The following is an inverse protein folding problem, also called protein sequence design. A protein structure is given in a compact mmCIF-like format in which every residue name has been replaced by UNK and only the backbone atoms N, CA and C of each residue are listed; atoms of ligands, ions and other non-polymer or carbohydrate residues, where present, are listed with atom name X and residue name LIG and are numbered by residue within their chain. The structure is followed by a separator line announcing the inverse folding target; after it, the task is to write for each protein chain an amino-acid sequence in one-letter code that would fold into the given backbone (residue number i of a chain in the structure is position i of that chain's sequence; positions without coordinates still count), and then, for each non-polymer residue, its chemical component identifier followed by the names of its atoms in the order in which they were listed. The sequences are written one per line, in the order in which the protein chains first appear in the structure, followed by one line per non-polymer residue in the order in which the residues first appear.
data_IF_663149337561
#
_entry.id   IF_663149337561
#
_cell.length_a   1.000
_cell.length_b   1.000
_cell.length_c   1.000
_cell.angle_alpha   90.00
_cell.angle_beta   90.00
_cell.angle_gamma   90.00
#
_symmetry.space_group_name_H-M   'P 1'
#
loop_
_entity.id
_entity.type
_entity.pdbx_description
1 polymer ?
#
# COMPACT_ATOMS: atom_id res chain seq x y z
N UNK A 1 -14.05 3.15 -4.17
CA UNK A 1 -14.03 4.28 -4.52
C UNK A 1 -13.82 4.24 -5.65
N UNK A 2 -14.06 5.50 -6.50
CA UNK A 2 -13.44 6.13 -7.69
C UNK A 2 -12.90 6.91 -8.50
N UNK A 3 -11.49 6.75 -9.16
CA UNK A 3 -10.94 7.63 -9.28
C UNK A 3 -11.38 9.19 -10.30
N UNK A 4 -12.01 10.36 -9.99
CA UNK A 4 -12.96 10.85 -11.08
C UNK A 4 -12.00 12.06 -11.44
N UNK A 5 -10.84 12.70 -11.28
CA UNK A 5 -10.10 13.19 -11.78
C UNK A 5 -8.50 13.14 -11.35
N UNK A 6 -7.81 13.89 -12.52
CA UNK A 6 -6.03 13.90 -12.17
C UNK A 6 -5.77 15.33 -12.09
N UNK A 7 -5.04 15.57 -10.85
CA UNK A 7 -4.93 16.82 -10.72
C UNK A 7 -3.52 17.64 -10.79
N UNK A 8 -2.22 16.48 -11.31
CA UNK A 8 -1.15 16.98 -11.77
C UNK A 8 -0.14 15.82 -10.57
N UNK A 9 1.26 16.04 -11.01
CA UNK A 9 2.49 15.88 -10.25
C UNK A 9 2.61 17.13 -9.42
N UNK A 10 3.08 16.23 -8.05
CA UNK A 10 3.91 17.13 -7.09
C UNK A 10 5.07 16.52 -6.70
N UNK A 11 6.16 17.59 -6.94
CA UNK A 11 7.66 17.00 -6.47
C UNK A 11 7.95 17.59 -4.78
N UNK A 12 9.14 17.01 -4.09
CA UNK A 12 9.17 17.24 -2.62
C UNK A 12 8.26 17.19 -2.02
N UNK A 13 6.65 16.60 -1.97
CA UNK A 13 5.92 16.22 -0.80
C UNK A 13 6.57 15.78 0.10
N UNK A 14 6.91 16.09 1.49
CA UNK A 14 7.77 15.66 2.93
C UNK A 14 6.39 15.21 3.37
N UNK A 15 6.59 13.67 3.93
CA UNK A 15 5.68 13.26 4.79
C UNK A 15 6.67 12.92 6.67
N UNK A 16 5.85 12.93 7.71
CA UNK A 16 6.31 13.35 8.76
C UNK A 16 5.84 11.61 9.43
N UNK A 17 7.10 10.53 9.20
CA UNK A 17 6.36 9.13 9.89
C UNK A 17 6.78 9.35 11.20
N UNK A 18 6.19 8.73 12.04
CA UNK A 18 6.70 8.67 13.55
C UNK A 18 8.19 8.92 14.06
N UNK A 19 9.40 8.34 13.06
CA UNK A 19 10.47 8.17 13.12
C UNK A 19 11.40 9.04 12.56
N UNK A 20 10.84 9.39 11.59
CA UNK A 20 11.64 9.92 10.01
C UNK A 20 10.77 10.60 9.48
N UNK A 21 11.16 11.63 8.37
CA UNK A 21 10.86 12.31 6.97
C UNK A 21 10.91 11.38 6.07
N UNK A 22 10.28 11.45 4.82
CA UNK A 22 10.31 10.90 3.51
C UNK A 22 9.95 12.07 2.44
N UNK A 23 10.89 11.89 1.44
CA UNK A 23 10.46 12.87 0.35
C UNK A 23 9.72 12.19 -0.55
N UNK A 24 8.60 12.56 -1.50
CA UNK A 24 7.84 12.17 -2.40
C UNK A 24 7.80 12.62 -3.37
N UNK A 25 7.37 12.15 -4.74
CA UNK A 25 6.66 12.21 -6.22
C UNK A 25 5.90 12.07 -5.81
N UNK A 26 4.18 12.76 -6.02
CA UNK A 26 3.12 12.75 -5.57
C UNK A 26 2.24 12.28 -6.92
N UNK A 27 1.65 11.85 -7.29
CA UNK A 27 1.10 11.59 -8.43
C UNK A 27 -0.87 11.91 -8.04
N UNK A 28 -1.19 13.06 -8.14
CA UNK A 28 -2.54 13.81 -7.48
C UNK A 28 -4.00 13.10 -8.35
N UNK A 29 -4.81 12.84 -7.33
CA UNK A 29 -6.36 12.59 -7.75
C UNK A 29 -6.84 12.86 -7.33
N UNK A 30 -8.22 13.12 -7.71
CA UNK A 30 -9.73 13.24 -6.81
C UNK A 30 -10.61 11.92 -7.03
N UNK A 31 -10.60 10.91 -5.83
CA UNK A 31 -11.37 9.85 -6.23
C UNK A 31 -13.14 10.43 -5.19
N UNK A 32 -13.71 10.05 -5.72
CA UNK A 32 -15.05 9.37 -5.36
C UNK A 32 -15.43 8.55 -4.45
N UNK A 33 -16.36 8.05 -2.83
CA UNK A 33 -17.08 6.95 -2.66
C UNK A 33 -18.18 7.44 -1.61
N UNK A 34 -18.55 6.67 -1.34
CA UNK A 34 -20.05 6.85 -0.38
C UNK A 34 -20.24 8.15 0.67
N UNK A 35 -19.07 8.11 1.25
CA UNK A 35 -19.06 9.49 2.12
C UNK A 35 -18.46 10.80 1.46
N UNK A 36 -18.07 10.83 -0.02
CA UNK A 36 -18.04 11.61 -0.60
C UNK A 36 -16.70 11.90 -1.07
N UNK A 37 -16.18 13.18 -1.11
CA UNK A 37 -14.64 13.38 -2.34
C UNK A 37 -13.45 13.38 -1.30
N UNK A 38 -12.69 12.51 -1.88
CA UNK A 38 -11.07 12.77 -0.98
C UNK A 38 -10.00 13.14 -2.14
N UNK A 39 -9.56 13.63 -1.36
CA UNK A 39 -8.11 13.84 -2.62
C UNK A 39 -7.36 11.99 -1.89
N UNK A 40 -5.97 11.87 -3.60
CA UNK A 40 -6.11 10.50 -3.16
C UNK A 40 -4.46 11.13 -3.90
N UNK A 41 -3.77 10.84 -2.80
CA UNK A 41 -2.02 11.24 -3.83
C UNK A 41 -1.51 9.29 -3.74
N UNK A 42 -0.98 9.28 -4.88
CA UNK A 42 -0.04 8.37 -4.82
C UNK A 42 1.93 8.48 -4.97
N UNK A 43 2.37 8.61 -3.81
CA UNK A 43 3.60 8.83 -3.99
C UNK A 43 4.51 7.87 -4.19
N UNK A 44 5.40 8.25 -4.83
CA UNK A 44 6.90 7.47 -5.50
C UNK A 44 8.11 7.85 -4.43
N UNK A 45 8.72 6.90 -4.21
CA UNK A 45 9.45 6.88 -3.31
C UNK A 45 10.96 6.12 -3.75
N UNK A 46 12.47 6.53 -3.13
CA UNK A 46 13.26 5.06 -2.99
C UNK A 46 13.66 4.95 -1.38
N UNK A 47 13.82 3.81 -0.72
CA UNK A 47 13.94 3.45 0.29
C UNK A 47 14.93 2.27 0.87
N UNK A 48 16.04 1.88 1.23
CA UNK A 48 16.46 1.03 1.48
C UNK A 48 15.92 -0.29 2.14
N UNK A 49 15.47 -1.22 1.63
CA UNK A 49 14.86 -2.44 2.49
C UNK A 49 15.21 -3.54 2.17
N UNK A 50 15.41 -4.44 3.36
CA UNK A 50 16.40 -5.75 2.51
C UNK A 50 17.19 -6.12 1.90
N UNK A 51 18.26 -4.71 2.71
CA UNK A 51 19.67 -4.60 1.91
C UNK A 51 19.95 -3.81 0.48
N UNK A 52 18.40 -3.70 0.18
CA UNK A 52 18.48 -3.18 -1.41
C UNK A 52 17.99 -1.79 -1.15
N UNK A 53 18.44 -0.89 -2.07
CA UNK A 53 17.54 0.55 -2.37
C UNK A 53 16.13 -0.12 -3.01
N UNK A 54 15.16 0.13 -2.90
CA UNK A 54 13.91 -0.28 -3.60
C UNK A 54 12.93 0.42 -3.93
N UNK A 55 12.39 0.89 -4.73
CA UNK A 55 11.26 1.72 -5.37
C UNK A 55 9.96 1.09 -4.40
N UNK A 56 9.40 2.26 -3.85
CA UNK A 56 8.21 2.26 -3.18
C UNK A 56 7.33 3.22 -3.73
N UNK A 57 6.08 3.03 -3.20
CA UNK A 57 4.99 3.37 -3.80
C UNK A 57 4.09 3.47 -2.05
N UNK A 58 3.46 5.04 -1.93
CA UNK A 58 2.78 4.69 -0.63
C UNK A 58 1.12 5.34 -1.48
N UNK A 59 0.01 4.86 -0.85
CA UNK A 59 -1.29 5.99 -1.32
C UNK A 59 -1.51 6.03 -0.25
N UNK A 60 -1.74 7.73 -0.05
CA UNK A 60 -2.14 8.54 0.68
C UNK A 60 -4.26 8.73 0.68
N UNK A 61 -4.79 8.65 1.44
CA UNK A 61 -6.03 9.33 1.16
C UNK A 61 -6.10 10.04 2.10
N UNK A 62 -6.69 11.45 2.31
CA UNK A 62 -6.94 12.87 2.53
C UNK A 62 -5.83 13.24 3.77
N UNK A 63 -4.54 13.06 3.27
CA UNK A 63 -3.16 13.27 3.82
C UNK A 63 -2.75 11.94 4.56
N UNK A 64 -3.52 10.63 4.33
CA UNK A 64 -3.22 9.69 5.27
C UNK A 64 -2.45 8.61 4.37
N UNK A 65 -1.66 7.95 5.09
CA UNK A 65 -1.28 6.72 4.75
C UNK A 65 -1.91 5.23 4.58
N UNK A 66 -2.23 4.59 3.71
CA UNK A 66 -2.92 3.88 4.03
C UNK A 66 -2.40 2.69 3.39
N UNK A 67 -1.94 2.48 2.17
CA UNK A 67 -1.49 1.27 1.30
C UNK A 67 0.29 1.60 1.30
N UNK A 68 1.03 0.87 1.95
CA UNK A 68 2.69 0.99 1.31
C UNK A 68 2.88 -0.40 0.47
N UNK A 69 3.61 -0.10 -0.55
CA UNK A 69 3.86 -0.99 -1.42
C UNK A 69 5.55 -0.52 -1.59
N UNK A 70 6.46 -1.84 -2.05
CA UNK A 70 7.60 -2.14 -1.97
C UNK A 70 8.64 -2.53 -3.37
N UNK A 71 8.84 -2.20 -4.31
CA UNK A 71 9.20 -3.37 -5.55
C UNK A 71 9.74 -4.30 -5.21
N UNK A 72 9.20 -5.40 -6.16
CA UNK A 72 9.71 -7.00 -6.45
C UNK A 72 11.12 -6.93 -6.44
N UNK A 73 12.22 -8.00 -6.75
CA UNK A 73 12.94 -8.37 -7.32
C UNK A 73 13.56 -8.41 -8.58
N UNK A 74 12.39 -8.98 -9.13
CA UNK A 74 12.23 -8.60 -10.58
C UNK A 74 11.64 -7.07 -11.20
N UNK A 75 11.40 -6.27 -10.77
CA UNK A 75 10.82 -5.47 -10.49
C UNK A 75 10.93 -3.93 -11.92
N UNK A 76 12.51 -4.39 -12.46
CA UNK A 76 12.57 -3.58 -13.54
C UNK A 76 12.14 -4.20 -14.98
N UNK A 77 12.02 -5.87 -14.88
CA UNK A 77 10.80 -6.04 -15.94
C UNK A 77 9.53 -6.71 -15.98
N UNK A 78 9.02 -6.59 -14.29
CA UNK A 78 7.47 -6.41 -14.23
C UNK A 78 6.83 -5.07 -13.99
N UNK A 79 7.52 -4.15 -13.35
CA UNK A 79 6.89 -3.13 -12.50
C UNK A 79 6.13 -3.64 -11.02
N UNK A 80 6.20 -4.69 -10.83
CA UNK A 80 5.95 -5.40 -9.96
C UNK A 80 6.07 -4.60 -8.43
N UNK A 81 4.88 -4.51 -7.71
CA UNK A 81 5.23 -3.60 -6.44
C UNK A 81 4.00 -4.90 -5.38
N UNK A 82 4.64 -4.95 -4.30
CA UNK A 82 4.00 -5.56 -3.30
C UNK A 82 3.58 -4.81 -2.12
N UNK A 83 2.40 -4.99 -1.72
CA UNK A 83 1.62 -4.73 -0.01
C UNK A 83 1.66 -5.48 0.81
N UNK A 84 3.00 -5.65 1.81
CA UNK A 84 2.08 -7.36 3.15
C UNK A 84 0.54 -6.73 3.03
N UNK A 85 -0.14 -7.81 3.13
CA UNK A 85 -1.53 -8.11 4.33
C UNK A 85 -1.29 -8.02 5.60
N UNK A 86 -1.72 -7.15 6.14
CA UNK A 86 -1.88 -6.94 7.71
C UNK A 86 -2.93 -7.28 7.90
N UNK A 87 -3.09 -7.76 9.64
CA UNK A 87 -4.81 -7.87 10.25
C UNK A 87 -5.02 -6.93 11.05
N UNK A 88 -5.60 -6.72 11.15
CA UNK A 88 -6.09 -5.35 12.16
C UNK A 88 -6.99 -5.96 13.44
N UNK A 89 -6.66 -6.50 14.43
CA UNK A 89 -7.38 -6.79 15.53
C UNK A 89 -6.73 -6.07 16.63
N UNK A 90 -7.93 -5.84 17.43
CA UNK A 90 -8.08 -5.18 18.96
C UNK A 90 -7.28 -3.66 18.79
N UNK A 91 -7.65 -3.30 18.01
CA UNK A 91 -7.29 -1.63 17.68
C UNK A 91 -5.77 -0.93 17.12
N UNK A 92 -4.63 -2.24 16.79
CA UNK A 92 -3.51 -2.36 16.07
C UNK A 92 -3.45 -2.92 15.03
N UNK A 93 -2.27 -2.74 14.34
CA UNK A 93 -2.50 -3.81 13.10
C UNK A 93 -1.51 -4.75 13.89
N UNK A 94 -2.19 -5.62 14.10
CA UNK A 94 -2.11 -7.18 15.00
C UNK A 94 -1.67 -8.16 13.71
N UNK A 95 -0.30 -8.60 13.63
CA UNK A 95 0.24 -9.61 12.75
C UNK A 95 0.13 -9.32 11.52
N UNK A 96 1.22 -9.79 10.63
CA UNK A 96 1.20 -10.13 9.07
C UNK A 96 0.74 -11.17 8.65
N UNK A 97 -0.25 -11.12 7.98
CA UNK A 97 -0.99 -12.53 7.72
C UNK A 97 0.29 -13.47 6.86
N UNK A 98 0.41 -14.65 7.63
CA UNK A 98 1.60 -15.30 7.52
C UNK A 98 1.69 -16.17 6.23
N UNK A 99 2.57 -16.37 5.47
CA UNK A 99 2.73 -17.34 4.41
C UNK A 99 3.55 -18.07 4.69
N UNK A 100 3.23 -19.69 4.11
CA UNK A 100 2.35 -20.18 3.74
C UNK A 100 1.02 -20.81 4.84
N UNK A 101 1.22 -20.67 5.86
CA UNK A 101 0.60 -21.00 7.46
C UNK A 101 -1.20 -20.05 7.01
N UNK A 102 -1.61 -19.45 7.10
CA UNK A 102 -2.66 -18.65 7.00
C UNK A 102 -3.08 -18.83 5.69
N UNK A 103 -4.05 -18.36 5.77
CA UNK A 103 -5.30 -18.31 3.88
C UNK A 103 -5.41 -16.72 4.33
N UNK A 104 -5.59 -16.44 2.92
CA UNK A 104 -6.02 -15.48 2.33
C UNK A 104 -7.05 -14.93 2.94
N UNK A 105 -7.27 -13.86 3.51
CA UNK A 105 -8.44 -13.39 3.97
C UNK A 105 -9.40 -12.80 2.87
N UNK A 106 -10.79 -13.13 3.13
CA UNK A 106 -12.06 -13.27 2.09
C UNK A 106 -11.87 -11.41 1.55
N UNK A 107 -11.48 -10.70 1.96
CA UNK A 107 -11.90 -9.17 1.67
C UNK A 107 -10.74 -8.98 0.50
N UNK A 108 -9.69 -9.80 0.68
CA UNK A 108 -8.63 -9.46 -0.11
C UNK A 108 -8.57 -10.45 -1.47
N UNK A 109 -10.08 -11.14 -1.92
CA UNK A 109 -10.47 -12.19 -2.79
C UNK A 109 -10.20 -10.90 -4.35
N UNK A 110 -10.24 -9.99 -4.77
CA UNK A 110 -10.51 -9.21 -5.27
C UNK A 110 -8.89 -8.89 -6.00
N UNK A 111 -7.58 -8.99 -5.31
CA UNK A 111 -6.89 -8.82 -5.64
C UNK A 111 -5.47 -9.74 -5.85
N UNK A 112 -4.81 -9.54 -6.90
CA UNK A 112 -3.68 -10.76 -7.05
C UNK A 112 -2.96 -10.74 -5.80
N UNK A 113 -2.62 -11.85 -4.97
CA UNK A 113 -2.44 -12.25 -3.71
C UNK A 113 -1.02 -13.59 -4.07
N UNK A 114 0.09 -12.99 -3.03
CA UNK A 114 1.38 -13.80 -3.54
C UNK A 114 1.75 -13.85 -2.02
N UNK A 115 2.96 -15.00 -2.24
CA UNK A 115 3.86 -15.04 -0.85
C UNK A 115 5.03 -14.07 -1.06
N UNK A 116 5.17 -13.41 -0.58
CA UNK A 116 6.23 -11.55 -0.80
C UNK A 116 7.55 -12.69 -0.32
N UNK A 117 8.17 -14.02 -0.20
CA UNK A 117 9.26 -14.41 -0.19
C UNK A 117 9.28 -15.07 -1.61
N UNK A 118 8.15 -15.18 -2.59
CA UNK A 118 8.34 -15.92 -3.95
C UNK A 118 8.86 -14.91 -5.01
N UNK A 119 8.44 -13.46 -4.58
CA UNK A 119 8.88 -12.41 -5.07
C UNK A 119 10.17 -11.44 -4.88
N UNK A 120 10.40 -11.29 -3.44
CA UNK A 120 11.59 -11.33 -3.28
C UNK A 120 12.82 -11.56 -1.82
N UNK A 121 14.27 -12.11 -2.70
CA UNK A 121 15.16 -13.09 -2.24
C UNK A 121 15.93 -12.57 -1.46
N UNK A 122 15.53 -11.66 -0.43
CA UNK A 122 16.83 -10.92 0.39
C UNK A 122 16.66 -11.44 1.37
N UNK A 123 17.56 -11.76 2.46
CA UNK A 123 17.51 -11.79 4.51
C UNK A 123 16.59 -10.87 4.82
N UNK A 124 15.89 -11.40 5.64
CA UNK A 124 14.90 -10.34 6.06
C UNK A 124 13.46 -10.35 5.81
N UNK A 125 13.39 -10.76 4.71
CA UNK A 125 11.85 -10.61 4.25
C UNK A 125 11.39 -11.25 4.70
N UNK A 126 9.87 -10.67 4.78
CA UNK A 126 8.65 -11.41 5.69
C UNK A 126 8.24 -12.38 4.76
N UNK A 127 7.68 -13.90 5.84
CA UNK A 127 7.33 -14.55 5.64
C UNK A 127 5.35 -14.20 5.77
N UNK A 128 5.29 -13.26 4.50
CA UNK A 128 4.05 -12.43 4.12
C UNK A 128 2.98 -12.98 3.41
N UNK A 129 1.81 -12.91 3.11
CA UNK A 129 0.98 -12.80 2.16
C UNK A 129 1.13 -11.49 1.54
N UNK A 130 1.17 -11.26 0.33
CA UNK A 130 0.95 -10.00 0.02
C UNK A 130 0.31 -9.36 -1.40
N UNK A 131 -0.30 -8.23 -1.35
CA UNK A 131 -0.59 -7.52 -2.50
C UNK A 131 0.25 -7.38 -3.69
N UNK A 132 -0.39 -8.00 -4.90
CA UNK A 132 0.62 -7.45 -5.61
C UNK A 132 0.16 -6.78 -6.73
N UNK A 133 0.70 -5.28 -6.93
CA UNK A 133 0.13 -4.84 -7.88
C UNK A 133 1.30 -4.27 -9.02
N UNK A 134 0.79 -3.68 -9.98
CA UNK A 134 1.95 -2.85 -10.86
C UNK A 134 2.11 -1.01 -11.15
N UNK A 135 3.41 -0.95 -11.18
CA UNK A 135 3.49 0.32 -10.87
C UNK A 135 2.57 1.35 -12.00
N UNK A 136 1.87 1.18 -13.00
CA UNK A 136 1.56 2.24 -14.10
C UNK A 136 -0.31 1.63 -13.46
N UNK A 137 -0.33 0.80 -12.81
CA UNK A 137 -1.98 0.40 -12.01
C UNK A 137 -2.63 1.12 -10.56
N UNK A 138 -2.44 2.45 -11.02
CA UNK A 138 -2.71 3.29 -9.66
C UNK A 138 -4.27 2.80 -9.04
N UNK A 139 -5.00 2.41 -10.00
CA UNK A 139 -6.79 2.06 -9.51
C UNK A 139 -6.42 1.02 -8.67
N UNK A 140 -5.57 0.16 -8.44
CA UNK A 140 -5.43 -1.17 -7.70
C UNK A 140 -4.98 -0.85 -6.79
N UNK A 141 -3.51 0.04 -6.70
CA UNK A 141 -3.30 0.69 -5.52
C UNK A 141 -3.76 1.03 -4.52
N UNK A 142 -4.59 2.41 -5.11
CA UNK A 142 -5.84 3.41 -4.78
C UNK A 142 -6.80 2.54 -3.73
N UNK A 143 -7.04 1.04 -4.62
CA UNK A 143 -8.70 0.58 -4.28
C UNK A 143 -7.95 -0.81 -2.99
N UNK A 144 -6.60 -0.94 -2.47
CA UNK A 144 -6.60 -1.16 -1.59
C UNK A 144 -6.07 -0.85 -0.41
N UNK A 145 -5.81 1.10 -0.56
CA UNK A 145 -5.70 1.83 0.09
C UNK A 145 -6.88 2.30 0.61
N UNK A 146 -8.54 2.17 0.13
CA UNK A 146 -9.35 2.33 0.36
C UNK A 146 -9.84 1.08 1.46
N UNK A 147 -9.64 0.17 0.62
CA UNK A 147 -10.10 -1.05 1.54
C UNK A 147 -9.53 -1.03 2.97
N UNK A 148 -8.28 -0.72 2.96
CA UNK A 148 -7.55 -0.81 4.86
C UNK A 148 -8.26 0.74 5.25
N UNK A 149 -8.72 1.81 4.36
CA UNK A 149 -8.96 2.62 5.20
C UNK A 149 -10.58 2.41 6.09
N UNK A 150 -11.39 1.54 4.78
CA UNK A 150 -12.64 0.84 5.44
C UNK A 150 -12.59 0.22 7.03
N UNK A 151 -11.32 -0.72 6.44
CA UNK A 151 -11.20 -1.65 7.67
C UNK A 151 -10.81 -0.62 9.05
N UNK A 152 -10.24 0.48 9.18
CA UNK A 152 -9.84 0.92 10.34
C UNK A 152 -10.74 1.83 10.97
N UNK A 153 -11.65 2.52 9.65
CA UNK A 153 -12.75 3.51 10.16
C UNK A 153 -14.21 2.17 10.91
N UNK A 154 -13.99 1.28 10.41
CA UNK A 154 -14.95 -0.05 11.06
C UNK A 154 -14.99 -0.52 12.07
N UNK A 155 -13.14 -0.73 12.85
CA UNK A 155 -13.00 -0.94 14.00
C UNK A 155 -13.24 0.60 14.85
N UNK A 156 -12.77 1.86 14.23
CA UNK A 156 -12.41 2.94 15.00
C UNK A 156 -14.21 3.52 15.73
N UNK A 157 -15.37 2.80 15.23
CA UNK A 157 -16.43 2.72 15.41
C UNK A 157 -16.96 1.80 16.48
N UNK A 158 -16.42 0.35 16.65
CA UNK A 158 -16.84 -0.86 17.58
C UNK A 158 -16.39 0.07 19.35
N UNK A 159 -16.07 1.07 19.47
CA UNK A 159 -15.58 1.66 20.47
C UNK A 159 -16.75 2.92 20.95
#
# INVERSE_FOLDING_TARGET
MKVVSFLGVKENYEYQWFDHKELYILVQYIALDNNGRHEVNVGHTERETYGLNRKRVVVFIDGYPYAEFVAADDFDKTGDLLSEIRLFQEDEYLDMCEYPAEGIPAIYANFTVEGMPNRIKAKGVHNAWSVVANISEHNEMISLAFLRKQEKEMHSKKK
#
